data_IF_184900200421
#
_entry.id   IF_184900200421
#
_cell.length_a   1.000
_cell.length_b   1.000
_cell.length_c   1.000
_cell.angle_alpha   90.00
_cell.angle_beta   90.00
_cell.angle_gamma   90.00
#
_symmetry.space_group_name_H-M   'P 1'
#
loop_
_entity.id
_entity.type
_entity.pdbx_description
1 polymer ?
#
# COMPACT_ATOMS: atom_id res chain seq x y z
N UNK A 1 1.22 -5.22 -29.65
CA UNK A 1 1.59 -6.34 -29.00
C UNK A 1 2.73 -6.71 -27.91
N UNK A 2 2.05 -6.75 -26.45
CA UNK A 2 2.76 -6.64 -25.34
C UNK A 2 3.27 -8.20 -24.92
N UNK A 3 4.77 -7.94 -24.85
CA UNK A 3 5.72 -9.56 -24.24
C UNK A 3 4.52 -9.60 -23.09
N UNK A 4 4.29 -10.79 -22.43
CA UNK A 4 3.80 -11.12 -21.29
C UNK A 4 4.60 -11.08 -20.34
N UNK A 5 3.75 -10.36 -19.24
CA UNK A 5 5.02 -10.24 -17.94
C UNK A 5 5.36 -11.16 -17.32
N UNK A 6 4.77 -12.81 -17.53
CA UNK A 6 5.45 -13.40 -17.03
C UNK A 6 6.68 -13.72 -17.67
N UNK A 7 7.10 -13.64 -18.87
CA UNK A 7 8.83 -13.84 -20.06
C UNK A 7 9.64 -12.98 -19.27
N UNK A 8 9.31 -11.72 -19.07
CA UNK A 8 9.59 -10.96 -18.69
C UNK A 8 10.69 -11.17 -16.83
N UNK A 9 9.02 -11.40 -15.93
CA UNK A 9 9.67 -12.38 -15.03
C UNK A 9 10.31 -13.67 -14.57
N UNK A 10 9.98 -14.53 -16.04
CA UNK A 10 11.30 -15.45 -16.64
C UNK A 10 12.52 -15.44 -16.74
N UNK A 11 12.56 -14.15 -17.41
CA UNK A 11 13.90 -13.59 -17.76
C UNK A 11 14.97 -13.20 -16.52
N UNK A 12 14.26 -12.50 -15.83
CA UNK A 12 14.79 -11.87 -14.95
C UNK A 12 15.29 -12.62 -14.07
N UNK A 13 14.55 -14.04 -13.67
CA UNK A 13 14.91 -14.71 -12.97
C UNK A 13 15.78 -15.73 -13.30
N UNK A 14 15.96 -16.24 -14.42
CA UNK A 14 16.70 -16.77 -15.22
C UNK A 14 18.18 -16.19 -15.08
N UNK A 15 18.14 -14.65 -15.28
CA UNK A 15 19.25 -13.92 -15.20
C UNK A 15 19.89 -14.10 -14.11
N UNK A 16 18.96 -13.72 -13.01
CA UNK A 16 19.49 -13.92 -11.36
C UNK A 16 19.84 -15.47 -11.17
N UNK A 17 19.55 -16.49 -11.84
CA UNK A 17 19.92 -17.78 -11.31
C UNK A 17 21.20 -18.02 -12.21
N UNK A 18 21.49 -17.51 -13.58
CA UNK A 18 22.66 -17.22 -14.32
C UNK A 18 24.02 -16.79 -13.22
N UNK A 19 23.58 -15.45 -12.96
CA UNK A 19 24.23 -14.79 -12.11
C UNK A 19 24.56 -15.27 -10.67
N UNK A 20 24.37 -16.31 -9.99
CA UNK A 20 24.07 -17.18 -9.06
C UNK A 20 24.51 -18.22 -9.35
N UNK A 21 25.03 -19.06 -10.09
CA UNK A 21 25.81 -19.84 -10.55
C UNK A 21 27.45 -19.79 -11.18
N UNK A 22 27.60 -18.28 -11.07
CA UNK A 22 28.83 -17.49 -10.50
C UNK A 22 29.93 -18.14 -9.33
N UNK A 23 30.82 -19.25 -9.24
CA UNK A 23 31.48 -19.62 -8.17
C UNK A 23 32.01 -18.76 -7.23
N UNK A 24 31.81 -18.85 -6.30
CA UNK A 24 32.23 -18.21 -5.11
C UNK A 24 34.08 -18.27 -5.27
N UNK A 25 34.81 -17.04 -5.03
CA UNK A 25 35.86 -16.77 -4.91
C UNK A 25 36.22 -15.43 -4.51
N UNK A 26 35.87 -15.78 -3.15
CA UNK A 26 36.16 -14.71 -1.72
C UNK A 26 37.61 -14.38 -1.59
N UNK A 27 37.99 -13.07 -0.79
CA UNK A 27 38.86 -12.76 -0.44
C UNK A 27 39.88 -13.53 0.32
N UNK A 28 38.98 -14.66 1.24
CA UNK A 28 39.81 -15.35 1.82
C UNK A 28 40.38 -16.41 1.36
N UNK A 29 40.25 -16.87 -0.31
CA UNK A 29 40.27 -18.13 -1.42
C UNK A 29 41.85 -17.15 -1.72
N UNK A 30 41.51 -15.89 -2.43
CA UNK A 30 42.89 -15.77 -2.90
C UNK A 30 44.12 -15.11 -1.41
N UNK A 31 43.28 -14.84 -0.31
CA UNK A 31 44.37 -14.88 0.61
C UNK A 31 45.06 -15.79 0.89
N UNK A 32 44.02 -16.73 0.82
CA UNK A 32 44.90 -18.76 1.27
C UNK A 32 45.94 -19.27 0.11
N UNK A 33 45.25 -18.55 -1.18
CA UNK A 33 46.17 -18.78 -2.20
C UNK A 33 47.48 -17.75 -2.23
N UNK A 34 47.61 -16.39 -2.22
CA UNK A 34 48.71 -15.47 -1.52
C UNK A 34 49.57 -16.43 -0.73
N UNK A 35 48.82 -16.57 0.39
CA UNK A 35 49.89 -17.43 1.72
C UNK A 35 50.20 -18.41 1.36
N UNK A 36 49.79 -19.79 0.75
CA UNK A 36 50.40 -20.89 0.12
C UNK A 36 51.53 -20.47 -0.78
N UNK A 37 51.88 -19.42 -1.68
CA UNK A 37 52.68 -19.15 -2.81
C UNK A 37 53.63 -18.65 -1.68
N UNK A 38 53.51 -17.46 -0.91
CA UNK A 38 54.14 -17.03 0.14
C UNK A 38 55.29 -18.01 1.18
N UNK A 39 54.24 -18.44 1.28
CA UNK A 39 55.01 -19.70 2.52
C UNK A 39 55.90 -20.98 1.15
N UNK A 40 55.64 -20.84 0.17
CA UNK A 40 56.16 -21.92 -0.88
C UNK A 40 55.55 -23.57 -0.99
N UNK A 41 54.36 -22.91 -0.28
CA UNK A 41 53.67 -24.56 -0.87
C UNK A 41 53.27 -24.91 -2.13
N UNK A 42 52.66 -23.82 -2.62
CA UNK A 42 52.37 -23.52 -4.05
C UNK A 42 52.67 -22.78 -5.07
N UNK A 43 53.01 -23.01 -6.56
CA UNK A 43 53.51 -22.18 -7.44
C UNK A 43 52.48 -22.24 -8.36
N UNK A 44 52.16 -21.10 -8.79
CA UNK A 44 51.03 -20.97 -9.89
C UNK A 44 51.05 -20.01 -11.16
N UNK A 45 50.79 -20.43 -12.43
CA UNK A 45 51.56 -19.35 -13.68
C UNK A 45 52.73 -18.76 -13.19
N UNK A 46 53.83 -19.49 -13.21
CA UNK A 46 55.46 -19.34 -12.99
C UNK A 46 55.64 -18.62 -11.63
N UNK A 47 54.64 -17.73 -11.08
CA UNK A 47 54.76 -16.97 -9.48
C UNK A 47 54.84 -18.43 -8.60
N UNK A 48 56.47 -18.27 -7.71
CA UNK A 48 56.91 -18.60 -6.91
C UNK A 48 57.24 -17.59 -6.06
N UNK A 49 57.68 -18.10 -4.73
CA UNK A 49 58.10 -17.41 -3.56
C UNK A 49 59.35 -16.15 -3.85
N UNK A 50 59.85 -16.49 -4.44
CA UNK A 50 60.52 -15.23 -5.29
C UNK A 50 60.19 -14.30 -6.27
N UNK A 51 59.12 -14.89 -6.63
CA UNK A 51 58.53 -13.54 -8.07
C UNK A 51 57.35 -13.11 -7.33
N UNK A 52 56.53 -13.59 -6.44
CA UNK A 52 55.32 -12.93 -6.06
C UNK A 52 56.06 -11.26 -5.10
N UNK A 53 57.07 -11.24 -4.95
CA UNK A 53 57.46 -9.93 -4.23
C UNK A 53 57.06 -8.86 -5.54
N UNK A 54 57.29 -9.31 -6.81
CA UNK A 54 56.90 -8.15 -8.14
C UNK A 54 55.48 -7.91 -8.29
N UNK A 55 54.37 -8.37 -7.27
CA UNK A 55 52.70 -9.02 -7.75
C UNK A 55 52.39 -7.83 -6.40
N UNK A 56 52.96 -7.76 -5.30
CA UNK A 56 52.96 -6.82 -4.12
C UNK A 56 53.11 -4.92 -4.67
N UNK A 57 51.93 -4.43 -3.68
CA UNK A 57 52.10 -3.35 -3.76
C UNK A 57 52.72 -2.65 -2.70
N UNK A 58 54.24 -2.09 -3.72
CA UNK A 58 55.51 -1.30 -3.12
C UNK A 58 55.07 0.06 -2.73
N UNK A 59 54.23 0.93 -3.17
CA UNK A 59 53.45 1.97 -3.24
C UNK A 59 52.98 2.09 -2.07
N UNK A 60 52.32 3.57 -2.03
CA UNK A 60 51.75 4.28 -0.62
C UNK A 60 50.99 3.70 -0.60
N UNK A 61 50.02 3.51 0.30
CA UNK A 61 48.42 3.08 0.58
C UNK A 61 48.01 4.17 1.47
N UNK A 62 46.95 4.81 0.89
CA UNK A 62 46.50 5.34 1.52
C UNK A 62 45.43 5.47 2.93
N UNK A 63 45.73 6.13 3.57
CA UNK A 63 45.59 5.75 5.19
C UNK A 63 46.54 5.14 6.01
N UNK A 64 47.24 4.38 6.07
CA UNK A 64 48.82 3.94 6.22
C UNK A 64 49.64 5.00 6.49
N UNK A 65 50.30 5.14 7.68
CA UNK A 65 51.70 5.52 7.79
C UNK A 65 52.36 4.92 9.43
N UNK A 66 53.28 4.14 8.96
CA UNK A 66 54.56 3.22 9.48
C UNK A 66 55.14 2.35 9.14
N UNK A 67 55.91 1.35 10.08
CA UNK A 67 56.73 1.13 9.33
C UNK A 67 56.12 -0.67 9.33
N UNK A 68 54.58 -1.11 10.01
CA UNK A 68 54.04 -2.17 10.18
C UNK A 68 53.04 -1.84 8.76
N UNK A 69 53.12 -2.02 7.55
CA UNK A 69 52.83 -1.89 6.27
C UNK A 69 51.83 -3.09 6.42
N UNK A 70 50.68 -3.00 5.78
CA UNK A 70 49.76 -4.18 5.49
C UNK A 70 50.65 -4.69 4.06
N UNK A 71 50.63 -6.17 4.03
CA UNK A 71 50.65 -6.82 2.56
C UNK A 71 49.76 -6.35 1.38
N UNK A 72 49.73 -5.49 0.56
CA UNK A 72 48.73 -5.22 -0.24
C UNK A 72 49.47 -5.60 -1.74
N UNK A 73 48.04 -6.16 -2.28
CA UNK A 73 48.34 -6.75 -3.81
C UNK A 73 48.42 -5.88 -4.55
N UNK A 74 49.22 -5.67 -5.54
CA UNK A 74 49.19 -4.64 -7.04
C UNK A 74 47.92 -5.23 -7.57
N UNK A 75 47.55 -4.47 -8.89
CA UNK A 75 46.08 -4.51 -9.74
C UNK A 75 46.96 -6.03 -10.88
N UNK A 76 47.96 -6.15 -11.05
CA UNK A 76 48.33 -7.01 -11.77
C UNK A 76 48.36 -8.37 -10.77
N UNK A 77 49.07 -8.39 -9.66
CA UNK A 77 49.11 -9.60 -9.29
C UNK A 77 47.38 -10.21 -8.86
N UNK A 78 47.00 -9.43 -8.53
CA UNK A 78 45.07 -9.82 -8.22
C UNK A 78 45.11 -10.40 -9.54
N UNK A 79 45.17 -9.73 -10.67
CA UNK A 79 44.64 -10.74 -12.06
C UNK A 79 45.51 -12.03 -11.92
N UNK A 80 46.56 -12.24 -11.47
CA UNK A 80 47.16 -13.50 -11.74
C UNK A 80 47.14 -14.23 -10.81
N UNK A 81 47.25 -13.83 -9.63
CA UNK A 81 46.96 -14.74 -8.26
C UNK A 81 45.65 -14.95 -8.18
N UNK A 82 44.66 -14.25 -8.10
CA UNK A 82 43.44 -14.34 -7.61
C UNK A 82 42.43 -14.26 -9.31
N UNK A 83 42.95 -14.31 -10.52
CA UNK A 83 42.21 -14.37 -11.74
C UNK A 83 41.28 -13.53 -12.44
N UNK A 84 41.21 -12.32 -11.26
CA UNK A 84 40.63 -11.27 -11.69
C UNK A 84 39.53 -11.17 -11.06
N UNK A 85 38.94 -11.87 -10.15
CA UNK A 85 38.00 -12.49 -9.63
C UNK A 85 37.90 -12.00 -7.59
N UNK A 86 37.83 -10.34 -7.80
CA UNK A 86 38.51 -10.32 -6.09
C UNK A 86 36.96 -10.07 -5.53
N UNK A 87 36.09 -9.61 -6.33
CA UNK A 87 34.69 -9.54 -5.79
C UNK A 87 33.79 -10.17 -6.75
N UNK A 88 33.48 -11.69 -7.04
CA UNK A 88 32.29 -11.57 -7.17
C UNK A 88 31.06 -11.99 -5.78
N UNK A 89 29.91 -11.02 -6.31
CA UNK A 89 28.94 -11.46 -5.31
C UNK A 89 28.52 -12.12 -4.92
N UNK A 90 28.51 -12.77 -3.88
CA UNK A 90 28.82 -14.39 -3.17
C UNK A 90 27.48 -14.74 -3.24
N UNK A 91 27.12 -15.85 -3.05
CA UNK A 91 25.93 -16.75 -3.52
C UNK A 91 24.93 -15.75 -2.69
N UNK A 92 25.06 -15.85 -1.28
CA UNK A 92 24.84 -14.95 -0.32
C UNK A 92 24.35 -13.55 -0.44
N UNK A 93 25.26 -13.09 -0.86
CA UNK A 93 25.12 -11.38 -1.20
C UNK A 93 24.22 -11.25 -2.92
N UNK A 94 24.19 -11.74 -3.81
CA UNK A 94 23.13 -12.23 -4.46
C UNK A 94 21.80 -12.73 -3.52
N UNK A 95 21.71 -13.60 -3.15
CA UNK A 95 20.65 -13.25 -2.12
C UNK A 95 19.81 -12.35 -1.15
N UNK A 96 20.76 -11.87 -0.79
CA UNK A 96 20.49 -10.54 0.11
C UNK A 96 20.39 -9.60 -0.88
N UNK A 97 20.85 -9.90 -1.83
CA UNK A 97 20.45 -8.38 -3.20
C UNK A 97 18.85 -8.50 -3.39
N UNK A 98 18.48 -9.93 -4.30
CA UNK A 98 17.58 -10.28 -4.69
C UNK A 98 16.14 -9.89 -3.34
N UNK A 99 16.72 -10.67 -2.48
CA UNK A 99 15.52 -10.17 -1.03
C UNK A 99 15.72 -8.82 -0.57
N UNK A 100 16.41 -7.88 -0.63
CA UNK A 100 16.15 -6.65 -0.50
C UNK A 100 15.99 -5.61 -1.44
N UNK A 101 15.92 -6.25 -3.05
CA UNK A 101 15.25 -5.13 -4.12
C UNK A 101 14.68 -5.93 -4.41
N UNK A 102 14.48 -7.42 -5.21
CA UNK A 102 13.64 -7.34 -5.90
C UNK A 102 12.48 -8.22 -5.51
N UNK A 103 12.08 -8.72 -4.16
CA UNK A 103 11.09 -8.96 -3.03
C UNK A 103 10.11 -7.40 -2.75
N UNK A 104 10.69 -6.29 -1.89
CA UNK A 104 10.20 -5.32 -1.89
C UNK A 104 9.22 -4.60 -3.20
N UNK A 105 10.75 -4.59 -4.80
CA UNK A 105 10.21 -3.90 -5.68
C UNK A 105 8.85 -4.99 -5.85
N UNK A 106 8.81 -5.97 -5.88
CA UNK A 106 7.92 -7.09 -6.72
C UNK A 106 6.73 -7.07 -5.65
N UNK A 107 6.91 -6.18 -4.48
CA UNK A 107 5.51 -5.62 -3.85
C UNK A 107 5.30 -4.25 -4.69
N UNK A 108 6.15 -3.61 -4.82
CA UNK A 108 5.43 -1.87 -5.46
C UNK A 108 4.33 -2.81 -6.81
N UNK A 109 4.92 -3.21 -7.69
CA UNK A 109 4.62 -4.46 -8.71
C UNK A 109 2.99 -4.96 -8.20
N UNK A 110 3.34 -5.81 -7.48
CA UNK A 110 2.04 -6.55 -6.81
C UNK A 110 0.86 -5.53 -5.78
N UNK A 111 1.33 -4.21 -5.64
CA UNK A 111 0.27 -3.12 -5.54
C UNK A 111 -0.71 -3.32 -5.58
N UNK A 112 -1.98 -3.44 -4.97
CA UNK A 112 -3.27 -3.41 -5.75
C UNK A 112 -3.76 -2.67 -7.04
N UNK A 113 -3.56 -3.43 -7.80
CA UNK A 113 -3.23 -2.60 -9.09
C UNK A 113 -4.91 -2.78 -9.73
N UNK A 114 -5.98 -1.93 -9.97
CA UNK A 114 -6.80 -2.10 -10.60
C UNK A 114 -6.90 -3.44 -12.15
N UNK A 115 -7.27 -4.38 -11.80
CA UNK A 115 -7.03 -5.75 -12.03
C UNK A 115 -7.59 -5.61 -14.07
N UNK A 116 -8.46 -4.42 -14.65
CA UNK A 116 -9.46 -5.01 -15.34
C UNK A 116 -8.93 -3.44 -15.83
N UNK A 117 -8.85 -2.18 -15.62
CA UNK A 117 -8.20 -1.36 -16.78
C UNK A 117 -7.19 -1.04 -17.13
N UNK A 118 -7.53 0.23 -18.57
CA UNK A 118 -6.65 0.15 -19.59
C UNK A 118 -5.75 1.30 -19.37
N UNK A 119 -5.24 1.90 -18.58
CA UNK A 119 -4.83 3.22 -17.62
C UNK A 119 -3.51 2.05 -16.52
N UNK A 120 -4.68 1.45 -16.34
CA UNK A 120 -3.70 1.18 -14.74
C UNK A 120 -2.00 1.75 -14.25
N UNK A 121 -0.70 1.75 -15.52
CA UNK A 121 0.30 2.23 -15.11
C UNK A 121 0.21 3.55 -14.52
N UNK A 122 -0.51 4.57 -15.14
CA UNK A 122 -0.34 5.97 -15.19
C UNK A 122 -1.16 6.38 -13.88
N UNK A 123 -2.54 5.49 -13.27
CA UNK A 123 -3.30 5.85 -12.12
C UNK A 123 -2.39 5.20 -10.58
N UNK A 124 -1.29 4.70 -10.87
CA UNK A 124 -0.52 3.76 -10.34
C UNK A 124 0.58 4.45 -9.99
N UNK A 125 1.08 5.10 -10.82
CA UNK A 125 2.34 6.07 -10.85
C UNK A 125 1.90 7.17 -10.23
N UNK A 126 0.65 7.45 -10.36
CA UNK A 126 0.52 9.02 -9.59
C UNK A 126 0.16 8.52 -8.32
N UNK A 127 -0.46 7.19 -7.84
CA UNK A 127 -0.37 6.65 -6.30
C UNK A 127 0.55 6.96 -5.52
N UNK A 128 1.76 6.16 -6.29
CA UNK A 128 3.38 5.84 -6.08
C UNK A 128 3.98 7.78 -6.19
N UNK A 129 3.91 8.57 -6.89
CA UNK A 129 4.09 9.64 -6.48
C UNK A 129 3.66 10.54 -5.69
N UNK A 130 2.60 10.37 -5.71
CA UNK A 130 1.88 11.18 -3.85
C UNK A 130 2.08 10.94 -3.18
N UNK A 131 2.35 9.37 -2.99
CA UNK A 131 3.08 8.82 -1.84
C UNK A 131 4.90 9.11 -1.59
N UNK A 132 5.07 9.37 -2.61
CA UNK A 132 6.78 9.35 -3.10
C UNK A 132 6.83 10.94 -2.41
N UNK A 133 5.98 12.10 -2.85
CA UNK A 133 6.01 13.39 -2.81
C UNK A 133 5.37 14.18 -1.56
N UNK A 134 4.45 13.10 -1.07
CA UNK A 134 3.83 13.59 0.10
C UNK A 134 3.70 12.29 1.53
N UNK A 135 4.78 11.20 1.53
CA UNK A 135 4.33 10.50 2.26
C UNK A 135 3.08 10.78 3.57
N UNK A 136 3.52 11.87 4.42
CA UNK A 136 2.82 12.48 5.48
C UNK A 136 1.05 12.60 4.99
N UNK A 137 0.46 13.30 4.07
CA UNK A 137 -0.40 13.74 3.33
C UNK A 137 -0.97 11.93 3.46
N UNK A 138 -0.43 11.12 2.51
CA UNK A 138 -0.63 9.75 2.19
C UNK A 138 -1.28 9.29 3.18
N UNK A 139 -0.13 9.20 4.22
CA UNK A 139 -0.81 8.11 5.56
C UNK A 139 -1.41 8.92 6.41
N UNK A 140 -1.52 10.08 6.15
CA UNK A 140 -2.59 10.66 7.19
C UNK A 140 -4.48 10.20 6.19
N UNK A 141 -4.10 10.51 5.27
CA UNK A 141 -5.29 10.05 4.19
C UNK A 141 -5.98 8.77 4.81
N UNK A 142 -5.09 7.76 4.58
CA UNK A 142 -5.18 5.93 4.74
C UNK A 142 -5.71 5.76 6.01
N UNK A 143 -4.73 6.38 7.26
CA UNK A 143 -4.55 6.43 8.61
C UNK A 143 -6.57 7.09 9.17
N UNK A 144 -6.97 7.62 8.45
CA UNK A 144 -8.28 8.31 8.56
C UNK A 144 -9.31 7.59 8.06
N UNK A 145 -8.60 6.87 6.71
CA UNK A 145 -10.29 6.03 6.16
C UNK A 145 -10.01 4.96 7.18
N UNK A 146 -9.33 4.55 7.46
CA UNK A 146 -9.14 3.27 8.37
C UNK A 146 -9.71 2.98 9.59
N UNK A 147 -9.73 4.72 9.96
CA UNK A 147 -10.36 5.18 11.16
C UNK A 147 -12.37 5.14 10.80
N UNK A 148 -12.44 5.71 9.70
CA UNK A 148 -13.51 6.00 9.61
C UNK A 148 -14.63 4.23 9.14
N UNK A 149 -14.10 3.56 8.31
CA UNK A 149 -14.21 2.04 8.41
C UNK A 149 -14.12 1.51 9.92
N UNK A 150 -13.42 1.91 10.60
CA UNK A 150 -13.31 0.97 11.95
C UNK A 150 -14.82 1.58 12.73
N UNK A 151 -15.22 2.98 12.35
CA UNK A 151 -16.31 3.61 13.41
C UNK A 151 -17.28 3.04 12.63
N UNK A 152 -17.77 2.62 11.40
CA UNK A 152 -18.86 2.32 11.08
C UNK A 152 -18.65 0.69 11.39
N UNK A 153 -18.04 -0.53 11.20
CA UNK A 153 -17.88 -1.05 11.77
C UNK A 153 -18.60 -1.56 13.20
N UNK A 154 -17.64 -0.37 14.40
CA UNK A 154 -18.55 -0.16 15.51
C UNK A 154 -20.15 -0.37 15.34
N UNK A 155 -20.27 0.29 14.65
CA UNK A 155 -21.91 1.04 14.72
C UNK A 155 -22.63 -0.22 14.15
N UNK A 156 -21.79 -0.88 13.03
CA UNK A 156 -22.46 -2.32 12.68
C UNK A 156 -22.70 -3.26 13.64
N UNK A 157 -21.99 -3.13 14.79
CA UNK A 157 -21.94 -4.50 15.75
C UNK A 157 -23.49 -5.04 16.39
N UNK A 158 -24.93 -4.32 15.88
CA UNK A 158 -26.11 -4.30 16.35
C UNK A 158 -26.68 -6.03 15.12
N UNK A 159 -27.37 -6.42 16.34
CA UNK A 159 -27.84 -7.71 15.56
C UNK A 159 -28.36 -8.00 14.46
N UNK A 160 -29.25 -6.92 13.51
CA UNK A 160 -29.49 -6.44 12.58
C UNK A 160 -28.48 -6.50 11.53
N UNK A 161 -28.80 -7.80 9.91
CA UNK A 161 -28.35 -7.39 9.20
C UNK A 161 -27.94 -6.31 8.25
N UNK A 162 -29.22 -5.95 8.44
CA UNK A 162 -29.30 -4.34 7.58
C UNK A 162 -28.70 -3.28 7.99
N UNK A 163 -28.46 -3.08 8.99
CA UNK A 163 -27.53 -1.81 9.97
C UNK A 163 -26.25 -2.54 9.96
N UNK A 164 -25.98 -3.70 9.44
CA UNK A 164 -24.29 -3.84 9.08
C UNK A 164 -24.08 -3.77 7.53
N UNK A 165 -25.27 -3.83 6.69
CA UNK A 165 -25.10 -3.78 5.51
C UNK A 165 -24.94 -2.19 4.68
N UNK A 166 -25.97 -1.44 5.92
CA UNK A 166 -25.35 0.00 5.88
C UNK A 166 -24.65 0.71 6.05
N UNK A 167 -24.25 -0.22 6.99
CA UNK A 167 -22.50 0.69 7.57
C UNK A 167 -21.61 0.22 6.57
N UNK A 168 -21.93 -0.81 6.19
CA UNK A 168 -20.29 -1.52 5.18
C UNK A 168 -20.53 -0.08 4.07
N UNK A 169 -22.02 -0.43 3.65
CA UNK A 169 -22.14 0.39 2.18
C UNK A 169 -21.60 2.06 2.18
N UNK A 170 -21.76 2.40 3.61
CA UNK A 170 -21.11 3.64 3.78
C UNK A 170 -19.91 3.64 3.95
N UNK A 171 -18.98 2.52 4.54
CA UNK A 171 -17.58 2.70 4.56
C UNK A 171 -16.94 2.39 3.22
N UNK A 172 -18.00 2.13 2.37
CA UNK A 172 -17.07 1.81 0.55
C UNK A 172 -17.67 3.29 0.36
N UNK A 173 -18.31 4.03 0.65
CA UNK A 173 -18.70 5.27 -0.37
C UNK A 173 -17.46 6.18 0.17
N UNK A 174 -17.46 5.83 1.77
CA UNK A 174 -16.47 7.02 1.99
C UNK A 174 -14.99 6.86 1.39
N UNK A 175 -14.70 6.03 0.73
CA UNK A 175 -13.36 6.13 -0.43
C UNK A 175 -13.78 6.57 -1.28
N UNK A 176 -14.54 7.42 -2.51
CA UNK A 176 -14.87 7.87 -2.92
C UNK A 176 -14.70 9.43 -3.16
N UNK A 177 -14.59 9.88 -4.20
CA UNK A 177 -15.09 11.21 -4.20
C UNK A 177 -16.74 11.37 -4.71
N UNK A 178 -17.44 12.25 -4.04
CA UNK A 178 -19.06 12.27 -3.82
C UNK A 178 -19.30 14.15 -4.64
N UNK A 179 -20.38 13.85 -5.30
CA UNK A 179 -20.89 15.18 -6.14
C UNK A 179 -21.44 16.11 -4.92
N UNK A 180 -21.35 17.09 -5.04
CA UNK A 180 -21.95 18.07 -3.82
C UNK A 180 -23.00 18.97 -4.10
N UNK A 181 -24.55 17.62 -4.35
CA UNK A 181 -25.08 17.99 -5.07
C UNK A 181 -26.75 17.09 -3.66
N UNK A 182 -27.38 18.14 -3.17
CA UNK A 182 -28.15 17.57 -2.17
C UNK A 182 -28.97 16.75 -2.22
N UNK A 183 -29.56 16.23 -3.59
CA UNK A 183 -30.28 15.57 -4.00
C UNK A 183 -29.26 14.02 -3.96
N UNK A 184 -28.17 13.97 -4.38
CA UNK A 184 -27.28 12.47 -3.96
C UNK A 184 -27.12 12.29 -2.44
N UNK A 185 -27.13 13.33 -1.57
CA UNK A 185 -26.85 12.84 0.30
C UNK A 185 -28.50 12.31 0.64
N UNK A 186 -29.47 13.30 -0.15
CA UNK A 186 -30.96 12.49 -0.04
C UNK A 186 -30.99 11.15 -0.63
N UNK A 187 -30.79 10.78 -1.29
CA UNK A 187 -30.65 9.69 -1.89
C UNK A 187 -29.73 8.83 -0.97
N UNK A 188 -28.71 9.01 -0.76
CA UNK A 188 -27.76 8.13 0.10
C UNK A 188 -28.78 7.96 1.53
N UNK A 189 -28.46 9.08 2.50
CA UNK A 189 -28.63 9.02 3.85
C UNK A 189 -30.72 8.29 3.85
N UNK A 190 -31.37 8.18 2.43
CA UNK A 190 -32.62 7.43 2.53
C UNK A 190 -32.06 6.09 2.16
N UNK A 191 -31.73 5.59 1.01
CA UNK A 191 -31.34 4.31 1.11
C UNK A 191 -30.66 3.87 2.44
N UNK A 192 -29.55 4.46 3.09
CA UNK A 192 -28.99 4.02 4.48
C UNK A 192 -29.84 3.66 5.11
N UNK A 193 -31.13 4.50 5.27
CA UNK A 193 -31.63 4.57 6.85
C UNK A 193 -33.01 3.65 6.60
N UNK A 194 -33.70 4.36 5.64
CA UNK A 194 -35.39 4.18 5.70
C UNK A 194 -35.37 2.35 5.61
N UNK A 195 -34.26 1.61 5.11
CA UNK A 195 -34.54 -0.27 5.54
C UNK A 195 -34.51 0.03 6.77
N UNK A 196 -33.81 0.29 7.89
CA UNK A 196 -33.97 0.02 8.76
C UNK A 196 -35.09 -0.14 9.73
N UNK A 197 -35.15 -1.61 10.72
CA UNK A 197 -36.49 -1.22 11.22
C UNK A 197 -37.05 -0.43 12.13
N UNK A 198 -38.28 -0.28 12.28
CA UNK A 198 -38.53 1.28 13.42
C UNK A 198 -39.68 -0.01 13.99
N UNK A 199 -39.29 0.15 15.36
CA UNK A 199 -40.12 -0.27 16.53
C UNK A 199 -41.79 0.27 16.03
N UNK A 200 -42.55 -0.69 16.00
CA UNK A 200 -43.95 -0.60 15.98
C UNK A 200 -44.49 0.23 14.69
N UNK A 201 -43.96 -0.41 13.37
CA UNK A 201 -44.61 0.34 12.19
C UNK A 201 -44.42 -1.30 11.58
N UNK A 202 -45.83 -1.19 10.57
CA UNK A 202 -45.86 -2.10 9.88
C UNK A 202 -44.99 -1.57 8.51
N UNK A 203 -44.55 -3.19 7.70
CA UNK A 203 -43.46 -2.65 7.33
C UNK A 203 -44.08 -2.05 5.45
N UNK A 204 -43.61 -1.10 5.09
CA UNK A 204 -44.13 0.16 4.62
C UNK A 204 -43.50 -0.40 2.74
N UNK A 205 -44.12 -0.36 1.54
CA UNK A 205 -43.68 -0.87 0.50
C UNK A 205 -42.00 -0.42 0.29
N UNK A 206 -42.24 1.11 0.70
CA UNK A 206 -40.90 2.07 -0.01
C UNK A 206 -39.32 1.31 0.91
N UNK A 207 -39.76 0.96 2.21
CA UNK A 207 -38.53 -0.04 3.03
C UNK A 207 -38.54 -1.42 2.39
N UNK A 208 -39.28 -2.01 2.09
CA UNK A 208 -39.20 -3.24 1.25
C UNK A 208 -38.26 -2.95 -0.14
N UNK A 209 -38.45 -2.00 -0.43
CA UNK A 209 -37.52 -1.53 -1.90
C UNK A 209 -36.30 -1.45 -1.21
N UNK A 210 -35.88 -0.44 -0.58
CA UNK A 210 -34.89 -0.37 0.06
C UNK A 210 -33.87 -0.98 0.59
N UNK A 211 -34.57 -2.13 1.26
CA UNK A 211 -33.97 -2.97 2.12
C UNK A 211 -33.44 -3.78 1.42
N UNK A 212 -34.11 -4.63 -0.11
CA UNK A 212 -33.42 -5.65 -0.65
C UNK A 212 -32.33 -4.92 -1.70
N UNK A 213 -32.45 -3.47 -1.97
CA UNK A 213 -31.39 -2.67 -2.91
C UNK A 213 -30.29 -2.42 -1.68
N UNK A 214 -30.00 -2.42 -0.62
CA UNK A 214 -28.81 -2.39 0.35
C UNK A 214 -28.33 -3.05 0.47
N UNK A 215 -28.84 -4.61 0.83
CA UNK A 215 -28.60 -5.81 1.22
C UNK A 215 -28.18 -6.71 -0.25
N UNK A 216 -28.62 -6.10 -1.51
CA UNK A 216 -28.04 -6.57 -3.04
C UNK A 216 -26.67 -5.60 -3.47
N UNK A 217 -26.82 -4.72 -2.61
CA UNK A 217 -25.41 -3.74 -2.67
C UNK A 217 -24.19 -3.76 -1.92
N UNK A 218 -24.59 -4.14 -0.73
CA UNK A 218 -23.17 -5.10 0.73
C UNK A 218 -23.29 -6.17 -0.25
N UNK A 219 -23.74 -6.86 -0.40
CA UNK A 219 -23.60 -8.34 -1.14
C UNK A 219 -22.52 -7.87 -2.22
N UNK A 220 -22.69 -7.31 -3.09
CA UNK A 220 -22.06 -7.20 -4.50
C UNK A 220 -20.90 -6.56 -4.10
N UNK A 221 -20.83 -5.45 -2.85
CA UNK A 221 -19.17 -4.74 -2.57
C UNK A 221 -18.67 -5.63 -2.03
N UNK A 222 -19.32 -6.77 -0.89
CA UNK A 222 -18.46 -8.15 -0.02
C UNK A 222 -17.51 -9.00 -1.18
N UNK A 223 -18.82 -9.37 -1.95
CA UNK A 223 -18.05 -10.35 -3.24
C UNK A 223 -16.98 -9.79 -3.62
N UNK A 224 -16.83 -8.74 -4.19
CA UNK A 224 -16.43 -7.98 -5.29
C UNK A 224 -14.80 -7.71 -4.34
N UNK A 225 -14.63 -7.27 -2.70
CA UNK A 225 -13.41 -7.10 -1.46
C UNK A 225 -13.13 -8.68 -1.75
N UNK A 226 -13.78 -9.61 -1.45
CA UNK A 226 -13.04 -11.16 -1.12
C UNK A 226 -12.22 -11.30 -2.36
N UNK A 227 -12.66 -11.18 -3.45
CA UNK A 227 -11.91 -11.24 -4.80
C UNK A 227 -10.13 -10.97 -5.01
N UNK A 228 -9.97 -9.89 -4.14
CA UNK A 228 -8.67 -9.35 -3.54
C UNK A 228 -8.22 -9.30 -2.57
N UNK A 229 -8.49 -9.42 -1.68
CA UNK A 229 -8.13 -9.01 0.14
C UNK A 229 -7.71 -10.55 -0.37
N UNK A 230 -7.54 -11.58 -0.64
CA UNK A 230 -7.25 -13.32 -0.40
C UNK A 230 -5.98 -12.78 -0.71
N UNK A 231 -5.52 -12.85 -2.35
CA UNK A 231 -4.15 -12.79 -2.69
C UNK A 231 -3.32 -12.23 -2.40
N UNK A 232 -3.69 -10.75 -2.12
CA UNK A 232 -3.02 -9.99 -1.19
C UNK A 232 -2.61 -9.89 -0.27
N UNK A 233 -3.40 -10.41 0.71
CA UNK A 233 -3.19 -11.03 2.11
C UNK A 233 -1.72 -11.92 1.97
N UNK A 234 -2.27 -13.20 1.24
CA UNK A 234 -1.21 -13.95 0.96
C UNK A 234 -0.28 -13.52 0.49
N UNK A 235 -0.05 -12.67 -0.84
CA UNK A 235 1.30 -11.86 -0.91
C UNK A 235 2.31 -11.12 0.15
N UNK A 236 1.20 -10.56 0.79
CA UNK A 236 1.82 -9.79 2.07
C UNK A 236 2.51 -10.72 2.79
N UNK A 237 1.94 -11.68 3.54
CA UNK A 237 2.26 -12.81 3.90
C UNK A 237 3.53 -13.37 3.49
N UNK A 238 4.10 -13.55 2.72
CA UNK A 238 4.77 -13.89 1.46
C UNK A 238 6.16 -12.93 1.69
N UNK A 239 6.06 -11.73 1.77
CA UNK A 239 6.77 -10.63 2.39
C UNK A 239 7.49 -10.80 3.82
N UNK A 240 6.40 -10.72 4.23
CA UNK A 240 6.80 -10.50 5.87
C UNK A 240 7.74 -11.42 6.41
N UNK A 241 7.59 -12.72 5.84
CA UNK A 241 8.42 -14.34 5.88
C UNK A 241 9.98 -13.93 5.44
N UNK A 242 9.62 -13.14 3.91
CA UNK A 242 11.03 -13.08 3.41
C UNK A 242 12.07 -11.50 3.98
N UNK A 243 10.89 -11.13 4.81
CA UNK A 243 11.83 -9.53 5.29
C UNK A 243 12.48 -9.98 7.02
N UNK A 244 11.28 -10.66 7.17
CA UNK A 244 12.29 -11.73 8.62
C UNK A 244 13.42 -12.30 8.35
N UNK A 245 13.49 -13.06 7.10
CA UNK A 245 14.50 -13.89 6.77
C UNK A 245 15.97 -12.76 6.14
N UNK A 246 15.12 -11.77 5.56
CA UNK A 246 16.39 -10.63 5.28
C UNK A 246 17.28 -9.65 6.69
N UNK A 247 16.28 -10.02 7.53
CA UNK A 247 17.07 -9.21 9.08
C UNK A 247 17.58 -10.47 9.81
N UNK A 248 17.09 -11.85 9.56
CA UNK A 248 18.11 -12.61 10.23
C UNK A 248 19.42 -12.90 9.71
N UNK A 249 19.68 -13.08 8.14
CA UNK A 249 20.50 -13.11 7.37
C UNK A 249 21.31 -11.87 8.07
N UNK A 250 20.85 -10.74 7.73
CA UNK A 250 22.22 -9.69 8.31
C UNK A 250 23.01 -9.73 9.22
N UNK A 251 21.93 -10.34 10.68
CA UNK A 251 22.86 -10.50 11.60
C UNK A 251 23.83 -11.90 11.75
N UNK A 252 23.47 -12.76 10.82
CA UNK A 252 24.40 -13.96 10.67
C UNK A 252 26.10 -13.72 11.10
N UNK A 253 26.73 -14.16 12.07
CA UNK A 253 27.88 -13.46 12.82
C UNK A 253 29.16 -13.99 11.44
N UNK A 254 29.05 -14.75 10.49
CA UNK A 254 30.31 -14.51 9.15
C UNK A 254 30.29 -12.74 8.55
N UNK A 255 29.66 -11.72 9.28
CA UNK A 255 29.44 -10.33 8.30
C UNK A 255 30.70 -9.37 9.07
N UNK A 256 31.57 -10.05 9.75
CA UNK A 256 32.53 -9.35 10.78
C UNK A 256 33.36 -7.94 9.18
N UNK A 257 33.43 -8.45 7.74
CA UNK A 257 33.73 -7.41 7.42
C UNK A 257 32.82 -6.99 6.28
N UNK A 258 31.61 -7.36 6.42
CA UNK A 258 30.39 -6.69 5.43
C UNK A 258 29.86 -5.83 5.84
N UNK A 259 31.06 -4.41 5.67
CA UNK A 259 30.35 -2.90 6.38
C UNK A 259 29.08 -2.65 5.44
N UNK A 260 27.31 -2.72 6.54
CA UNK A 260 26.29 -1.70 6.60
C UNK A 260 25.58 -1.18 5.53
N UNK A 261 25.98 -1.83 4.36
CA UNK A 261 25.05 -1.65 3.01
C UNK A 261 23.57 -2.05 3.04
N UNK A 262 23.67 -3.43 3.47
CA UNK A 262 22.04 -4.04 3.25
C UNK A 262 20.94 -3.60 4.24
N UNK A 263 21.75 -3.34 5.55
CA UNK A 263 20.99 -3.28 7.04
C UNK A 263 20.44 -2.09 7.18
N UNK A 264 21.19 -0.52 6.26
CA UNK A 264 20.82 0.78 6.19
C UNK A 264 19.96 0.89 5.59
N UNK A 265 20.03 -0.06 4.22
CA UNK A 265 19.14 0.12 3.35
C UNK A 265 17.51 -0.47 3.67
N UNK A 266 17.83 -1.81 4.49
CA UNK A 266 16.41 -2.43 4.65
C UNK A 266 15.72 -1.79 5.77
N UNK A 267 16.20 -0.83 6.25
CA UNK A 267 15.68 0.19 7.59
C UNK A 267 15.22 1.24 6.53
N UNK A 268 15.92 1.87 5.56
CA UNK A 268 15.44 2.73 4.84
C UNK A 268 13.84 2.62 3.62
N UNK A 269 13.87 0.97 3.50
CA UNK A 269 12.28 0.49 2.75
C UNK A 269 11.22 -0.20 3.94
N UNK A 270 11.71 -0.29 4.83
CA UNK A 270 10.60 -1.15 6.04
C UNK A 270 9.42 -0.34 5.59
N UNK A 271 9.08 1.39 5.68
CA UNK A 271 8.02 1.67 5.17
C UNK A 271 7.16 1.35 4.36
N UNK A 272 7.70 0.94 2.67
CA UNK A 272 6.90 0.19 1.81
C UNK A 272 6.11 -0.81 2.32
N UNK A 273 6.79 -1.96 2.98
CA UNK A 273 5.37 -2.98 3.66
C UNK A 273 3.90 -2.29 4.22
N UNK A 274 4.66 -1.15 5.39
CA UNK A 274 3.57 -1.01 5.74
C UNK A 274 2.63 0.51 5.29
N UNK A 275 2.92 0.51 3.89
CA UNK A 275 2.06 1.45 2.75
C UNK A 275 1.27 -0.02 2.34
N UNK A 276 1.69 -1.17 2.32
CA UNK A 276 1.51 -1.60 1.13
C UNK A 276 0.21 -2.64 1.95
N UNK A 277 0.47 -2.69 3.14
CA UNK A 277 -0.58 -3.29 4.42
C UNK A 277 -1.85 -2.25 4.21
N UNK A 278 -1.36 -0.48 4.49
CA UNK A 278 -2.51 0.30 4.32
C UNK A 278 -2.77 0.37 3.11
N UNK A 279 -2.62 -0.10 2.28
CA UNK A 279 -3.43 0.07 0.82
C UNK A 279 -4.17 -1.20 0.76
N UNK A 280 -4.00 -2.28 0.83
CA UNK A 280 -4.69 -3.78 1.18
C UNK A 280 -5.73 -2.90 2.01
N UNK A 281 -6.01 -2.58 3.70
CA UNK A 281 -6.97 -2.34 4.80
C UNK A 281 -7.66 -0.98 3.68
N UNK A 282 -7.17 -0.23 3.35
CA UNK A 282 -7.90 0.35 2.08
C UNK A 282 -8.79 0.41 0.80
N UNK A 283 -8.80 -0.80 0.74
CA UNK A 283 -8.99 -1.53 -0.62
C UNK A 283 -10.58 -1.98 -0.15
N UNK A 284 -11.40 -1.39 -0.48
CA UNK A 284 -12.68 -1.81 -0.37
C UNK A 284 -13.52 -2.01 -1.18
N UNK A 285 -12.80 -1.87 -2.38
CA UNK A 285 -13.55 -2.56 -3.74
C UNK A 285 -12.03 -2.70 -4.68
N UNK A 286 -12.09 -4.77 -5.04
CA UNK A 286 -11.07 -4.93 -6.31
C UNK A 286 -11.11 -4.10 -7.56
N UNK A 287 -12.16 -3.72 -8.12
CA UNK A 287 -12.30 -2.70 -9.28
C UNK A 287 -13.32 -1.17 -8.62
N UNK A 288 -12.30 0.10 -8.67
CA UNK A 288 -13.00 1.16 -8.37
C UNK A 288 -14.00 2.07 -9.40
N UNK A 289 -13.95 1.76 -10.40
CA UNK A 289 -14.81 2.45 -11.76
C UNK A 289 -16.20 1.54 -11.70
N UNK A 290 -15.89 0.07 -11.37
CA UNK A 290 -16.92 -0.48 -11.28
C UNK A 290 -17.49 -0.64 -10.06
N UNK A 291 -17.45 -0.74 -8.78
CA UNK A 291 -17.97 -0.27 -7.62
C UNK A 291 -18.54 1.12 -7.89
N UNK A 292 -17.80 2.44 -7.84
CA UNK A 292 -18.43 3.62 -8.79
C UNK A 292 -19.35 3.64 -9.29
N UNK A 293 -19.75 2.88 -10.93
CA UNK A 293 -20.40 2.44 -11.45
C UNK A 293 -22.05 1.88 -10.55
N UNK A 294 -21.26 0.49 -9.57
CA UNK A 294 -22.47 0.07 -9.01
C UNK A 294 -23.16 1.00 -8.30
N UNK A 295 -22.35 1.26 -7.29
CA UNK A 295 -23.00 3.03 -6.12
C UNK A 295 -23.75 3.76 -6.88
N UNK A 296 -23.49 4.08 -8.28
CA UNK A 296 -24.24 5.11 -8.63
C UNK A 296 -25.55 4.98 -9.15
N UNK A 297 -25.60 3.92 -9.66
CA UNK A 297 -26.58 2.99 -10.16
C UNK A 297 -27.62 2.36 -9.14
N UNK A 298 -27.15 2.02 -7.79
CA UNK A 298 -27.71 2.00 -6.67
C UNK A 298 -28.49 3.07 -6.11
N UNK A 299 -27.62 4.44 -6.16
CA UNK A 299 -28.31 5.58 -5.69
C UNK A 299 -29.04 5.92 -6.46
N UNK A 300 -29.17 5.62 -7.70
CA UNK A 300 -30.45 6.07 -8.61
C UNK A 300 -31.83 5.25 -8.38
N UNK A 301 -31.79 3.96 -7.94
CA UNK A 301 -32.29 3.14 -8.07
C UNK A 301 -33.53 3.53 -6.62
N UNK A 302 -32.52 4.22 -5.73
CA UNK A 302 -32.80 4.68 -4.32
C UNK A 302 -33.80 6.19 -4.35
N UNK A 303 -33.47 7.17 -5.54
CA UNK A 303 -33.70 7.98 -5.98
C UNK A 303 -35.27 7.72 -6.40
N UNK A 304 -35.10 7.03 -7.22
CA UNK A 304 -36.69 6.48 -8.12
C UNK A 304 -37.43 5.81 -7.04
N UNK A 305 -37.62 5.14 -5.77
CA UNK A 305 -38.12 4.44 -4.83
C UNK A 305 -38.29 5.93 -4.05
N UNK A 306 -37.56 6.68 -3.45
CA UNK A 306 -38.01 8.02 -3.02
C UNK A 306 -38.89 8.92 -3.55
N UNK A 307 -38.67 9.06 -4.42
CA UNK A 307 -39.77 10.22 -5.96
C UNK A 307 -41.29 9.54 -5.76
N UNK A 308 -41.13 7.90 -5.82
CA UNK A 308 -42.39 7.34 -6.12
C UNK A 308 -42.82 7.28 -4.39
N UNK A 309 -42.38 7.22 -3.71
CA UNK A 309 -42.97 7.32 -1.73
C UNK A 309 -43.23 8.70 -2.13
N UNK A 310 -42.71 9.90 -2.34
CA UNK A 310 -42.92 11.50 -2.50
C UNK A 310 -44.35 11.30 -3.13
N UNK A 311 -44.58 10.79 -4.42
CA UNK A 311 -45.51 10.71 -5.49
C UNK A 311 -46.97 10.33 -4.52
N UNK A 312 -46.69 9.03 -3.73
CA UNK A 312 -47.65 8.47 -3.10
C UNK A 312 -48.52 9.19 -1.99
N UNK A 313 -47.48 10.44 -1.53
CA UNK A 313 -48.25 11.46 -0.33
C UNK A 313 -48.07 10.39 1.06
N UNK A 314 -49.06 10.78 1.63
CA UNK A 314 -49.24 10.35 2.81
C UNK A 314 -49.72 8.50 2.76
N UNK A 315 -50.19 7.86 2.05
CA UNK A 315 -50.50 6.84 1.73
C UNK A 315 -49.79 6.06 0.72
N UNK A 316 -48.50 5.08 1.54
CA UNK A 316 -47.76 4.67 0.80
C UNK A 316 -48.12 3.30 0.11
N UNK A 317 -49.13 2.64 0.33
CA UNK A 317 -50.34 1.82 -0.58
C UNK A 317 -50.13 1.90 -2.00
N UNK A 318 -50.54 3.40 -2.21
CA UNK A 318 -50.40 3.98 -3.75
C UNK A 318 -49.78 4.14 -4.27
N UNK A 319 -48.66 3.67 -3.50
CA UNK A 319 -47.07 3.69 -4.30
C UNK A 319 -47.50 3.03 -5.80
N UNK A 320 -46.41 3.54 -6.82
CA UNK A 320 -46.73 3.07 -8.29
C UNK A 320 -44.94 2.36 -7.72
N UNK A 321 -45.02 1.04 -9.26
CA UNK A 321 -43.70 1.31 -8.95
C UNK A 321 -42.80 1.30 -9.55
N UNK A 322 -41.62 1.69 -9.17
CA UNK A 322 -40.58 2.60 -9.33
C UNK A 322 -39.93 2.67 -10.48
N UNK A 323 -39.45 3.01 -11.50
CA UNK A 323 -38.85 3.14 -12.82
C UNK A 323 -37.61 3.19 -12.69
N UNK A 324 -36.81 1.63 -12.74
CA UNK A 324 -35.40 1.04 -12.52
C UNK A 324 -34.41 1.97 -13.33
N UNK A 325 -33.50 1.60 -12.83
CA UNK A 325 -32.08 1.77 -13.99
C UNK A 325 -32.13 1.19 -15.04
N UNK A 326 -31.97 1.72 -16.69
CA UNK A 326 -31.68 0.90 -17.57
C UNK A 326 -30.63 1.61 -18.34
N UNK A 327 -30.01 0.82 -19.16
CA UNK A 327 -28.97 1.26 -20.22
C UNK A 327 -29.10 2.12 -21.71
N UNK A 328 -30.39 2.20 -21.45
CA UNK A 328 -30.77 3.26 -22.30
C UNK A 328 -31.42 4.66 -22.04
N UNK A 329 -31.45 4.91 -20.79
CA UNK A 329 -31.81 6.04 -20.24
C UNK A 329 -30.84 7.31 -20.73
N UNK A 330 -31.39 8.40 -20.60
CA UNK A 330 -30.51 9.84 -20.66
C UNK A 330 -29.27 10.01 -19.69
N UNK A 331 -28.16 10.28 -20.50
CA UNK A 331 -27.19 10.84 -19.59
C UNK A 331 -26.68 11.49 -18.20
N UNK A 332 -27.61 12.78 -18.24
CA UNK A 332 -27.98 14.39 -17.80
C UNK A 332 -28.91 13.33 -16.11
N UNK A 333 -29.73 12.71 -16.11
CA UNK A 333 -29.91 12.09 -14.65
C UNK A 333 -29.11 11.67 -14.33
N UNK A 334 -28.14 10.47 -14.87
CA UNK A 334 -26.95 9.79 -14.44
C UNK A 334 -25.68 10.40 -13.21
N UNK A 335 -25.74 11.32 -14.53
CA UNK A 335 -24.33 12.73 -13.29
C UNK A 335 -25.12 13.05 -12.40
N UNK A 336 -25.81 13.76 -11.95
CA UNK A 336 -26.51 13.65 -10.53
C UNK A 336 -25.95 12.78 -9.07
N UNK A 337 -25.95 11.49 -9.86
CA UNK A 337 -25.33 9.79 -9.30
C UNK A 337 -23.95 9.52 -9.03
N UNK A 338 -23.49 10.16 -10.10
CA UNK A 338 -22.33 10.09 -10.49
C UNK A 338 -20.91 10.06 -9.42
N UNK A 339 -20.54 8.86 -8.72
CA UNK A 339 -19.51 8.61 -7.88
C UNK A 339 -18.51 8.66 -8.78
N UNK A 340 -17.62 9.66 -8.30
CA UNK A 340 -16.47 9.86 -8.96
C UNK A 340 -15.68 9.22 -8.49
N UNK A 341 -13.66 10.22 -8.78
CA UNK A 341 -12.56 9.03 -8.49
C UNK A 341 -13.06 8.35 -7.01
N UNK A 342 -12.09 7.19 -7.17
CA UNK A 342 -11.52 6.49 -5.63
C UNK A 342 -10.54 7.34 -5.24
N UNK A 343 -10.71 7.92 -4.10
CA UNK A 343 -9.54 8.46 -3.17
C UNK A 343 -8.93 8.05 -2.02
N UNK A 344 -9.48 6.98 -1.83
CA UNK A 344 -8.86 6.48 -0.97
C UNK A 344 -7.10 5.54 -1.54
N UNK A 345 -6.15 4.99 -0.70
CA UNK A 345 -4.61 4.95 -0.99
C UNK A 345 -3.69 5.97 -1.17
N UNK A 346 -4.62 7.00 -0.98
CA UNK A 346 -3.85 8.47 -1.35
C UNK A 346 -3.23 8.82 -2.67
N UNK A 347 -4.48 8.45 -3.68
CA UNK A 347 -4.65 8.51 -4.70
C UNK A 347 -4.88 9.80 -5.33
N UNK A 348 -5.85 10.17 -4.20
CA UNK A 348 -5.97 11.91 -3.91
C UNK A 348 -6.02 12.68 -3.16
N UNK A 349 -5.06 13.79 -2.65
CA UNK A 349 -5.09 14.53 -1.70
C UNK A 349 -5.97 14.90 -0.74
N UNK A 350 -7.46 14.49 -0.57
CA UNK A 350 -8.78 15.12 -0.19
C UNK A 350 -9.55 14.58 0.89
N UNK A 351 -9.87 15.45 1.81
CA UNK A 351 -10.42 14.90 2.83
C UNK A 351 -12.00 14.23 2.79
N UNK A 352 -12.03 12.93 3.65
CA UNK A 352 -12.97 11.98 3.26
C UNK A 352 -13.68 11.83 4.76
N UNK A 353 -14.30 12.76 4.56
CA UNK A 353 -15.62 12.61 5.98
C UNK A 353 -16.81 12.43 5.66
N UNK A 354 -16.82 11.27 5.07
CA UNK A 354 -18.39 11.35 4.53
C UNK A 354 -19.10 10.01 5.99
N UNK A 355 -18.18 9.17 6.08
CA UNK A 355 -18.92 8.63 7.63
C UNK A 355 -18.90 9.46 8.65
N UNK A 356 -17.62 9.88 9.00
CA UNK A 356 -17.88 11.41 10.34
C UNK A 356 -19.29 11.76 10.45
N UNK A 357 -19.50 12.83 8.88
CA UNK A 357 -20.48 13.34 8.89
C UNK A 357 -21.64 12.67 9.17
N UNK A 358 -22.23 11.93 8.00
CA UNK A 358 -23.69 10.41 7.98
C UNK A 358 -23.64 10.18 9.66
N UNK A 359 -22.80 9.51 10.25
CA UNK A 359 -23.34 9.62 12.20
C UNK A 359 -23.81 10.61 12.58
N UNK A 360 -23.00 11.73 12.86
CA UNK A 360 -23.33 12.81 13.09
C UNK A 360 -24.47 13.11 12.98
N UNK A 361 -24.84 13.60 11.79
CA UNK A 361 -25.92 13.61 11.08
C UNK A 361 -27.39 12.92 11.77
N UNK A 362 -26.69 11.82 11.61
CA UNK A 362 -28.23 9.94 11.99
C UNK A 362 -28.14 10.44 13.71
N UNK A 363 -27.29 10.64 14.41
CA UNK A 363 -27.20 11.09 15.67
C UNK A 363 -28.20 11.72 16.03
N UNK A 364 -28.15 12.92 15.24
CA UNK A 364 -28.40 14.52 15.73
C UNK A 364 -30.37 14.57 15.37
N UNK A 365 -30.43 13.30 13.98
CA UNK A 365 -32.19 13.74 13.25
C UNK A 365 -32.69 12.26 13.92
N UNK A 366 -33.66 12.49 14.41
CA UNK A 366 -34.64 10.50 14.15
C UNK A 366 -35.43 10.75 13.29
N UNK A 367 -34.43 9.47 11.89
CA UNK A 367 -35.04 9.50 10.78
C UNK A 367 -36.58 8.22 11.01
N UNK A 368 -37.17 9.11 11.32
CA UNK A 368 -38.73 7.71 11.51
C UNK A 368 -39.64 8.10 10.29
N UNK A 369 -40.36 8.62 10.14
CA UNK A 369 -41.46 8.88 9.33
C UNK A 369 -42.09 9.91 8.16
N UNK A 370 -41.53 10.69 8.54
CA UNK A 370 -41.57 12.05 7.06
C UNK A 370 -40.12 11.78 6.25
N UNK A 371 -40.57 11.70 4.74
CA UNK A 371 -39.19 11.68 3.86
C UNK A 371 -38.44 13.31 4.11
N UNK A 372 -39.20 14.17 4.33
CA UNK A 372 -38.43 15.59 4.65
C UNK A 372 -37.41 15.85 5.84
N UNK A 373 -37.54 14.37 6.66
CA UNK A 373 -36.87 13.92 7.70
C UNK A 373 -34.94 13.73 6.82
N UNK A 374 -35.27 12.88 5.54
CA UNK A 374 -34.05 12.59 5.30
C UNK A 374 -33.34 13.83 4.57
N UNK A 375 -34.02 14.72 3.82
CA UNK A 375 -33.65 15.76 3.32
C UNK A 375 -32.69 16.86 4.22
N UNK A 376 -33.51 17.00 5.74
CA UNK A 376 -32.99 17.77 6.48
C UNK A 376 -31.22 17.20 7.17
N UNK A 377 -31.52 16.02 7.10
CA UNK A 377 -30.50 14.77 7.49
C UNK A 377 -29.43 15.10 6.47
N UNK A 378 -29.70 15.05 5.20
CA UNK A 378 -28.68 15.19 4.20
C UNK A 378 -28.09 16.20 4.08
N UNK A 379 -29.01 17.92 4.20
CA UNK A 379 -28.32 18.81 4.35
C UNK A 379 -27.39 19.33 5.57
N UNK A 380 -27.68 18.79 6.67
CA UNK A 380 -26.88 18.82 7.49
C UNK A 380 -25.24 17.88 7.29
N UNK A 381 -25.46 16.72 6.85
CA UNK A 381 -24.41 15.64 6.05
C UNK A 381 -23.62 16.90 5.32
N UNK A 382 -23.90 17.66 4.70
CA UNK A 382 -23.31 18.60 3.32
C UNK A 382 -23.05 19.76 4.45
N UNK A 383 -23.46 20.29 5.09
CA UNK A 383 -23.05 21.31 6.14
C UNK A 383 -21.76 20.93 6.58
N UNK A 384 -21.46 19.34 7.26
CA UNK A 384 -20.19 18.83 7.98
C UNK A 384 -19.24 18.52 6.97
N UNK A 385 -19.38 18.75 5.69
CA UNK A 385 -18.74 17.92 4.84
C UNK A 385 -17.83 19.69 4.69
N UNK A 386 -18.78 20.55 4.16
CA UNK A 386 -18.32 21.56 3.43
C UNK A 386 -17.45 22.58 4.47
N UNK A 387 -17.59 21.77 5.88
CA UNK A 387 -17.75 23.00 7.25
C UNK A 387 -16.41 22.32 8.17
N UNK A 388 -16.04 23.30 8.55
CA UNK A 388 -14.34 22.66 9.54
C UNK A 388 -14.62 21.06 9.96
N UNK A 389 -12.80 20.86 9.45
CA UNK A 389 -12.63 19.42 9.61
C UNK A 389 -12.61 18.96 10.99
N UNK A 390 -12.97 17.92 11.73
CA UNK A 390 -12.50 17.38 13.32
C UNK A 390 -11.59 17.69 13.59
N UNK A 391 -11.21 17.82 15.11
CA UNK A 391 -9.91 18.09 15.70
C UNK A 391 -9.15 16.31 15.26
N UNK A 392 -9.55 15.37 15.55
CA UNK A 392 -9.17 13.87 15.25
C UNK A 392 -8.72 14.10 13.73
N UNK A 393 -9.06 14.56 13.42
CA UNK A 393 -8.31 14.55 11.78
C UNK A 393 -7.13 15.68 11.69
N UNK A 394 -7.03 16.51 12.15
CA UNK A 394 -5.95 17.04 12.39
C UNK A 394 -4.60 16.36 13.57
N UNK A 395 -5.49 15.65 14.61
CA UNK A 395 -4.19 15.17 15.52
C UNK A 395 -3.62 13.87 14.39
N UNK A 396 -4.29 13.36 13.74
CA UNK A 396 -4.44 12.02 12.72
C UNK A 396 -3.12 12.94 11.52
N UNK A 397 -3.22 13.96 11.05
CA UNK A 397 -2.70 14.47 10.43
C UNK A 397 -0.66 14.73 11.24
N UNK A 398 -1.10 15.28 12.72
CA UNK A 398 0.33 15.64 13.57
C UNK A 398 0.97 14.50 13.41
N UNK A 399 0.12 13.56 13.88
CA UNK A 399 0.81 11.67 14.31
C UNK A 399 1.50 11.35 13.09
N UNK A 400 0.48 11.36 11.56
CA UNK A 400 1.58 11.18 11.12
C UNK A 400 2.87 11.36 10.01
N UNK A 401 2.81 13.00 10.31
CA UNK A 401 3.65 13.97 10.13
C UNK A 401 5.15 13.50 10.97
N UNK A 402 4.72 13.29 12.30
CA UNK A 402 5.47 13.08 13.40
C UNK A 402 6.03 11.53 12.72
N UNK A 403 5.33 10.61 12.75
CA UNK A 403 5.91 8.98 12.26
C UNK A 403 7.08 9.42 10.88
N UNK A 404 6.49 9.74 10.10
CA UNK A 404 6.82 10.38 8.90
C UNK A 404 8.84 11.02 9.13
N UNK A 405 8.59 12.34 10.16
CA UNK A 405 9.93 13.09 10.79
C UNK A 405 10.46 11.76 11.16
N UNK A 406 10.13 11.20 12.42
CA UNK A 406 11.09 10.10 13.36
C UNK A 406 11.70 9.15 12.26
N UNK A 407 11.09 8.25 11.33
CA UNK A 407 11.34 7.61 10.06
C UNK A 407 12.46 8.39 9.83
N UNK A 408 12.70 9.73 8.63
CA UNK A 408 13.68 9.99 8.29
C UNK A 408 14.94 9.83 9.05
N UNK A 409 14.48 10.81 9.95
CA UNK A 409 15.78 11.10 11.04
C UNK A 409 16.19 9.95 11.76
N UNK A 410 15.53 8.73 11.95
CA UNK A 410 15.93 7.72 12.08
C UNK A 410 17.43 7.04 11.29
N UNK A 411 17.01 6.56 9.73
CA UNK A 411 17.35 6.72 8.94
C UNK A 411 19.19 7.36 8.98
N UNK A 412 18.33 8.64 8.67
CA UNK A 412 19.97 9.33 8.70
C UNK A 412 20.78 9.24 10.05
N UNK A 413 20.22 9.21 11.48
CA UNK A 413 21.51 9.08 12.48
C UNK A 413 22.05 7.26 12.26
N UNK A 414 21.28 6.71 11.89
CA UNK A 414 21.96 5.31 11.79
C UNK A 414 22.79 5.21 10.01
N UNK A 415 22.64 6.05 9.16
CA UNK A 415 23.71 5.79 8.13
C UNK A 415 24.78 6.95 8.73
N UNK A 416 24.84 8.08 9.03
CA UNK A 416 25.52 8.90 10.42
C UNK A 416 26.76 8.04 11.21
N UNK A 417 25.67 7.63 12.05
CA UNK A 417 26.69 7.11 13.12
C UNK A 417 27.38 5.41 12.45
N UNK A 418 26.70 5.01 11.73
CA UNK A 418 27.24 4.02 10.67
C UNK A 418 28.23 3.94 10.14
N UNK A 419 28.50 5.58 9.21
CA UNK A 419 29.54 6.04 8.42
C UNK A 419 30.68 5.92 9.36
N UNK A 420 30.27 6.65 10.37
CA UNK A 420 31.22 7.50 11.57
C UNK A 420 32.11 6.63 12.10
N UNK A 421 31.33 5.40 12.64
CA UNK A 421 32.36 4.15 13.15
C UNK A 421 33.08 3.67 12.23
N UNK A 422 32.61 3.81 11.04
CA UNK A 422 33.50 2.79 10.06
C UNK A 422 34.92 4.18 10.06
N UNK A 423 34.51 5.33 9.70
CA UNK A 423 36.08 6.17 10.13
C UNK A 423 36.98 5.76 11.22
N UNK A 424 35.92 5.80 12.45
CA UNK A 424 37.08 5.76 13.74
C UNK A 424 37.55 4.00 13.50
N UNK A 425 36.61 3.19 13.02
CA UNK A 425 37.57 1.32 13.04
C UNK A 425 38.91 1.62 11.98
N UNK A 426 38.95 2.28 10.79
CA UNK A 426 39.80 2.48 9.83
C UNK A 426 40.84 3.40 10.34
N UNK A 427 40.67 4.12 11.59
CA UNK A 427 41.64 4.78 11.88
C UNK A 427 42.48 3.88 13.22
N UNK A 428 42.01 2.92 14.10
CA UNK A 428 42.51 2.44 14.93
C UNK A 428 42.83 0.83 14.57
N UNK A 429 42.98 0.53 13.10
CA UNK A 429 43.70 -0.41 12.50
C UNK A 429 45.13 0.28 11.56
#
# INVERSE_FOLDING_TARGET
>A
MFLPLWLVYLFIVLACVVAVSAQDYGYATCWNKLDAIMVGNTTKDGINKETVLEYLWNGAIAGFRGEDRPIALGYEGCLKICEGRTDQVTTRSTLEMVTTWIFPLAIVFNLPYDSLHHHKIRRTAQAVLNWAGSPQTALTHTIWNVRQIRHCHRMSKSKNTLTNDAFYVLSCLGQFELPSSERFYTALVYGLFRPLPQPDTEYDPDQHYTAQLLSDMAFQLRMLRRRGVIPTLASLGTFITAFIFSIVLAFDEEAGNRTGSPLTLGLLYCWLPLLVIFTIIDRNPVSADRSAALMSRWLFNVDAVLASAQAAGANLNNMRAPVWWSRSRPQDDLRVFEVQEFIGQGRKIKYCGLADAVIRAQKAHTLRKHLDQYRLCAQTVLTHLNGRRPPQWWFTAFASLFLVVFEVMMAFLIAFFGGWVQNLLVQHR
#
